data_IF_893103466348
#
_entry.id   IF_893103466348
#
_cell.length_a   1.000
_cell.length_b   1.000
_cell.length_c   1.000
_cell.angle_alpha   90.00
_cell.angle_beta   90.00
_cell.angle_gamma   90.00
#
_symmetry.space_group_name_H-M   'P 1'
#
loop_
_entity.id
_entity.type
_entity.pdbx_description
1 polymer ?
#
# COMPACT_ATOMS: atom_id res chain seq x y z
N UNK A 1 -4.54 20.40 8.34
CA UNK A 1 -2.78 20.09 7.46
C UNK A 1 -1.99 20.40 8.61
N UNK A 2 -1.73 18.90 9.63
CA UNK A 2 -0.84 19.07 10.76
C UNK A 2 0.75 18.47 10.49
N UNK A 3 0.82 17.87 8.93
CA UNK A 3 1.78 17.47 8.64
C UNK A 3 2.99 18.14 7.38
N UNK A 4 1.84 19.51 6.98
CA UNK A 4 3.17 20.61 6.53
C UNK A 4 4.21 20.93 6.82
N UNK A 5 4.86 20.26 6.61
CA UNK A 5 6.56 20.61 7.12
C UNK A 5 7.09 19.57 7.82
N UNK A 6 6.91 18.73 7.76
CA UNK A 6 7.72 16.80 8.18
C UNK A 6 7.97 16.01 6.79
N UNK A 7 9.45 15.79 7.61
CA UNK A 7 10.09 14.72 6.14
C UNK A 7 8.63 13.09 6.93
N UNK A 8 8.39 12.41 5.99
CA UNK A 8 7.77 11.07 6.33
C UNK A 8 9.00 10.33 6.48
N UNK A 9 8.64 9.00 6.77
CA UNK A 9 9.68 8.17 7.52
C UNK A 9 8.82 6.86 7.33
N UNK A 10 9.92 6.23 7.25
CA UNK A 10 10.00 4.28 7.12
C UNK A 10 9.78 3.86 8.39
N UNK A 11 9.29 2.28 8.69
CA UNK A 11 9.47 1.42 10.41
C UNK A 11 11.00 0.64 10.02
N UNK A 12 11.58 0.60 10.54
CA UNK A 12 12.41 0.05 10.51
C UNK A 12 12.49 -1.64 10.95
N UNK A 13 10.85 -2.07 11.19
CA UNK A 13 10.75 -3.24 10.54
C UNK A 13 10.43 -3.43 9.00
N UNK A 14 10.54 -2.78 8.12
CA UNK A 14 10.41 -2.99 7.04
C UNK A 14 12.21 -3.81 6.54
N UNK A 15 13.32 -3.92 6.99
CA UNK A 15 14.21 -4.32 7.15
C UNK A 15 14.24 -5.70 7.89
N UNK A 16 13.53 -6.24 8.58
CA UNK A 16 13.40 -7.27 9.46
C UNK A 16 12.45 -8.43 9.50
N UNK A 17 11.10 -7.54 9.37
CA UNK A 17 9.77 -8.26 9.27
C UNK A 17 9.09 -8.63 8.04
N UNK A 18 8.08 -9.15 8.00
CA UNK A 18 7.18 -9.82 6.79
C UNK A 18 8.08 -9.86 5.03
N UNK A 19 9.00 -10.73 5.27
CA UNK A 19 9.75 -10.82 4.57
C UNK A 19 9.16 -12.29 3.86
N UNK A 20 8.85 -11.64 2.61
CA UNK A 20 8.13 -13.57 1.73
C UNK A 20 9.19 -13.98 1.23
N UNK A 21 8.78 -15.75 2.09
CA UNK A 21 9.71 -16.55 1.31
C UNK A 21 9.08 -17.46 0.11
N UNK A 22 8.95 -17.02 -1.14
CA UNK A 22 8.30 -17.65 -2.13
C UNK A 22 8.06 -18.87 -2.23
N UNK A 23 9.76 -19.58 -2.00
CA UNK A 23 9.31 -21.04 -1.85
C UNK A 23 8.39 -22.29 -1.33
N UNK A 24 7.76 -21.15 0.36
CA UNK A 24 7.51 -21.66 1.05
C UNK A 24 5.49 -20.84 0.76
N UNK A 25 5.41 -19.73 0.21
CA UNK A 25 4.21 -19.07 0.25
C UNK A 25 3.82 -18.53 1.64
N UNK A 26 5.31 -18.08 2.76
CA UNK A 26 4.93 -17.57 3.51
C UNK A 26 5.70 -16.43 3.94
N UNK A 27 4.99 -15.30 4.58
CA UNK A 27 5.65 -14.33 5.70
C UNK A 27 6.54 -14.71 6.24
N UNK A 28 7.76 -14.38 6.60
CA UNK A 28 8.39 -14.10 7.94
C UNK A 28 7.97 -13.45 8.41
N UNK A 29 6.73 -13.69 9.58
CA UNK A 29 6.89 -12.97 11.19
C UNK A 29 7.89 -13.24 12.20
N UNK A 30 8.63 -11.90 13.11
CA UNK A 30 9.37 -12.43 13.95
C UNK A 30 8.02 -12.90 15.11
N UNK A 31 8.33 -14.48 15.21
CA UNK A 31 7.25 -14.65 16.58
C UNK A 31 7.93 -13.66 17.85
N UNK A 32 7.06 -13.18 18.64
CA UNK A 32 7.20 -12.58 19.67
C UNK A 32 8.08 -13.29 20.19
N UNK A 33 9.12 -12.75 21.59
CA UNK A 33 8.54 -12.03 22.91
C UNK A 33 9.18 -10.87 23.17
N UNK A 34 9.15 -10.90 24.52
CA UNK A 34 9.07 -10.05 25.39
C UNK A 34 10.63 -9.52 25.57
N UNK A 35 12.07 -8.71 24.82
CA UNK A 35 12.93 -8.98 24.95
C UNK A 35 13.34 -7.64 24.01
N UNK A 36 13.79 -6.74 24.82
CA UNK A 36 14.19 -5.42 24.50
C UNK A 36 14.82 -5.38 23.59
N UNK A 37 15.01 -4.65 22.15
CA UNK A 37 15.60 -5.01 20.93
C UNK A 37 17.20 -3.84 21.21
N UNK A 38 18.20 -4.87 21.11
CA UNK A 38 19.77 -4.45 21.63
C UNK A 38 20.35 -5.02 19.78
N UNK A 39 20.69 -3.88 19.66
CA UNK A 39 21.05 -3.97 17.72
C UNK A 39 21.93 -4.92 17.48
N UNK A 40 22.58 -5.96 17.94
CA UNK A 40 23.32 -7.34 17.30
C UNK A 40 22.95 -8.72 17.94
N UNK A 41 20.96 -8.73 17.23
CA UNK A 41 20.68 -10.01 18.02
C UNK A 41 19.39 -10.64 17.29
N UNK A 42 19.71 -10.27 15.54
CA UNK A 42 18.85 -11.01 14.31
C UNK A 42 18.84 -12.36 14.52
N UNK A 43 20.25 -13.07 14.69
CA UNK A 43 20.61 -14.41 14.60
C UNK A 43 19.84 -15.10 16.33
N UNK A 44 19.40 -13.94 17.00
CA UNK A 44 18.39 -15.04 18.08
C UNK A 44 17.16 -14.77 18.07
N UNK A 45 15.81 -14.09 17.02
CA UNK A 45 14.89 -13.96 16.60
C UNK A 45 14.76 -14.91 15.39
N UNK A 46 15.58 -15.46 14.68
CA UNK A 46 16.08 -15.99 13.30
C UNK A 46 15.80 -17.48 14.12
N UNK A 47 16.58 -17.94 15.40
CA UNK A 47 16.45 -18.99 16.17
C UNK A 47 15.15 -19.53 16.58
N UNK A 48 14.04 -18.82 16.70
CA UNK A 48 13.02 -19.24 17.39
C UNK A 48 12.07 -19.92 15.81
N UNK A 49 12.06 -19.51 15.21
CA UNK A 49 11.99 -19.35 13.27
C UNK A 49 12.48 -21.33 12.88
N UNK A 50 13.78 -21.19 13.35
CA UNK A 50 14.55 -22.39 13.04
C UNK A 50 14.30 -23.00 14.06
N UNK A 51 13.75 -22.95 15.94
CA UNK A 51 13.97 -24.26 16.52
C UNK A 51 12.29 -24.47 16.11
N UNK A 52 11.33 -23.87 15.52
CA UNK A 52 9.85 -24.58 15.52
C UNK A 52 10.06 -25.88 13.79
N UNK A 53 11.04 -25.04 13.25
CA UNK A 53 11.66 -26.15 11.57
C UNK A 53 12.58 -27.40 12.05
N UNK A 54 13.48 -27.20 13.33
CA UNK A 54 14.72 -27.85 13.57
C UNK A 54 14.23 -28.98 14.82
N UNK A 55 13.03 -28.80 15.35
CA UNK A 55 12.74 -30.25 16.37
C UNK A 55 12.64 -31.15 15.04
N UNK A 56 13.06 -31.51 14.30
CA UNK A 56 13.51 -32.67 13.40
C UNK A 56 15.20 -31.97 13.02
N UNK A 57 15.95 -32.88 13.51
CA UNK A 57 17.49 -33.03 13.04
C UNK A 57 17.71 -32.88 11.64
N UNK A 58 18.14 -31.91 11.06
CA UNK A 58 19.37 -32.04 10.00
C UNK A 58 19.04 -30.11 9.32
N UNK A 59 20.25 -29.69 9.42
CA UNK A 59 20.51 -28.00 8.49
C UNK A 59 20.54 -28.40 7.06
N UNK A 60 19.38 -28.92 6.44
CA UNK A 60 19.32 -29.59 4.91
C UNK A 60 19.17 -28.31 4.15
N UNK A 61 19.84 -28.40 3.29
CA UNK A 61 20.08 -27.51 1.89
C UNK A 61 19.20 -26.26 1.47
N UNK A 62 17.84 -26.89 2.04
CA UNK A 62 16.51 -26.03 2.37
C UNK A 62 16.72 -25.05 2.86
N UNK A 63 17.22 -25.19 4.37
CA UNK A 63 17.29 -23.86 5.24
C UNK A 63 18.74 -23.32 4.74
N UNK A 64 19.68 -23.55 3.93
CA UNK A 64 20.36 -22.86 3.80
C UNK A 64 20.07 -21.88 2.94
N UNK A 65 19.04 -22.40 1.47
CA UNK A 65 18.50 -21.13 0.64
C UNK A 65 17.73 -20.65 1.35
N UNK A 66 16.66 -20.47 2.37
CA UNK A 66 16.03 -19.59 2.78
C UNK A 66 16.24 -18.92 3.35
N UNK A 67 17.76 -18.96 4.03
CA UNK A 67 18.92 -18.00 4.96
C UNK A 67 18.84 -17.08 3.59
N UNK A 68 19.67 -17.53 2.43
CA UNK A 68 20.13 -16.91 1.24
C UNK A 68 19.11 -15.53 0.78
N UNK A 69 17.51 -16.28 0.83
CA UNK A 69 16.68 -15.83 -0.15
C UNK A 69 16.31 -14.63 0.65
N UNK A 70 16.48 -14.79 2.61
CA UNK A 70 16.05 -13.67 3.41
C UNK A 70 17.20 -12.65 3.06
N UNK A 71 18.46 -12.97 2.89
CA UNK A 71 19.30 -12.20 2.74
C UNK A 71 19.33 -11.39 1.58
N UNK A 72 19.21 -11.59 0.60
CA UNK A 72 19.16 -11.13 -0.67
C UNK A 72 17.95 -10.16 -0.56
N UNK A 73 16.87 -10.70 0.50
CA UNK A 73 15.25 -9.62 0.13
C UNK A 73 15.95 -8.47 1.10
N UNK A 74 16.62 -8.34 1.96
CA UNK A 74 16.77 -8.12 3.33
C UNK A 74 18.21 -6.42 2.25
N UNK A 75 19.14 -7.11 1.82
CA UNK A 75 19.74 -6.09 0.79
C UNK A 75 18.50 -5.44 -0.25
N UNK A 76 17.89 -6.25 -0.81
CA UNK A 76 17.45 -5.63 -1.49
C UNK A 76 16.20 -4.52 -0.94
N UNK A 77 16.09 -4.50 -0.08
CA UNK A 77 15.07 -3.88 0.93
C UNK A 77 15.90 -2.64 0.92
N UNK A 78 17.10 -2.49 1.41
CA UNK A 78 18.31 -1.53 1.52
C UNK A 78 18.54 -0.53 0.45
N UNK A 79 18.52 -1.16 -0.60
CA UNK A 79 18.99 -0.87 -2.31
C UNK A 79 17.57 -0.14 -2.77
N UNK A 80 16.56 0.01 -2.14
CA UNK A 80 15.49 0.40 -2.94
C UNK A 80 15.29 1.68 -2.65
N UNK A 81 15.13 2.46 -2.05
CA UNK A 81 15.41 4.03 -1.89
C UNK A 81 16.39 5.08 -2.69
N UNK A 82 17.53 4.27 -2.76
CA UNK A 82 18.58 4.82 -3.99
C UNK A 82 18.24 4.82 -5.42
N UNK A 83 17.48 3.39 -5.41
CA UNK A 83 17.51 2.87 -7.03
C UNK A 83 16.35 3.48 -7.39
N UNK A 84 15.29 3.75 -6.76
CA UNK A 84 13.89 4.58 -7.22
C UNK A 84 14.19 5.76 -7.43
N UNK A 85 15.22 6.47 -6.66
CA UNK A 85 15.80 8.03 -7.15
C UNK A 85 16.60 8.23 -8.26
N UNK A 86 17.29 7.01 -8.25
CA UNK A 86 18.37 7.08 -9.93
C UNK A 86 16.94 6.06 -10.57
N UNK A 87 16.03 5.73 -10.68
CA UNK A 87 15.07 5.39 -12.17
C UNK A 87 14.48 6.42 -12.29
N UNK A 88 13.72 7.27 -11.29
CA UNK A 88 13.40 8.53 -11.24
C UNK A 88 14.09 10.21 -12.06
N UNK A 89 15.45 9.89 -11.47
CA UNK A 89 16.41 10.58 -12.31
C UNK A 89 16.55 10.21 -13.87
N UNK A 90 16.57 9.01 -13.96
CA UNK A 90 16.41 8.87 -16.12
C UNK A 90 15.11 8.97 -16.23
N UNK A 91 14.20 8.57 -16.17
CA UNK A 91 12.91 8.30 -16.44
C UNK A 91 12.39 10.13 -16.88
N UNK A 92 12.74 11.39 -15.36
CA UNK A 92 12.22 12.33 -15.80
C UNK A 92 13.05 12.38 -16.78
N UNK A 93 13.86 12.52 -17.20
CA UNK A 93 14.72 12.94 -18.08
C UNK A 93 14.73 12.22 -19.66
N UNK A 94 14.21 11.17 -19.76
CA UNK A 94 14.80 10.22 -20.85
C UNK A 94 13.47 9.62 -21.76
N UNK A 95 12.07 9.20 -20.77
CA UNK A 95 11.04 9.17 -20.97
C UNK A 95 10.34 10.27 -21.39
N UNK A 96 9.83 9.96 -22.83
CA UNK A 96 8.48 10.93 -23.85
C UNK A 96 6.80 10.26 -23.43
N UNK A 97 6.21 10.98 -22.59
CA UNK A 97 5.30 10.67 -22.31
C UNK A 97 4.07 10.38 -23.69
N UNK A 98 3.57 9.27 -24.06
CA UNK A 98 2.57 9.33 -24.83
C UNK A 98 1.39 10.29 -24.65
N UNK A 99 1.24 10.33 -23.50
CA UNK A 99 0.11 11.27 -22.98
C UNK A 99 -0.14 11.91 -22.00
N UNK A 100 0.92 13.00 -22.03
CA UNK A 100 1.10 13.98 -20.96
C UNK A 100 0.20 14.17 -20.11
N UNK A 101 -1.17 14.77 -20.76
CA UNK A 101 -2.71 14.96 -19.84
C UNK A 101 -2.93 14.06 -18.85
N UNK A 102 -2.49 12.40 -18.81
CA UNK A 102 -2.72 11.98 -17.41
C UNK A 102 -2.11 11.88 -16.04
N UNK A 103 -0.90 13.11 -16.21
CA UNK A 103 -0.03 13.07 -15.28
C UNK A 103 -0.40 13.83 -14.28
N UNK A 104 -1.47 14.64 -14.87
CA UNK A 104 -2.25 15.76 -13.69
C UNK A 104 -3.85 15.22 -13.52
N UNK A 105 -3.93 14.72 -12.21
CA UNK A 105 -5.70 15.03 -11.95
C UNK A 105 -6.25 15.62 -12.83
N UNK A 106 -7.56 15.96 -13.78
CA UNK A 106 -8.59 16.42 -14.30
C UNK A 106 -10.07 15.83 -13.64
N UNK A 107 -11.42 16.95 -13.70
CA UNK A 107 -12.34 16.16 -13.20
C UNK A 107 -12.75 15.61 -14.14
N UNK A 108 -12.34 15.84 -15.85
CA UNK A 108 -12.88 15.11 -17.03
C UNK A 108 -12.62 13.50 -16.87
N UNK A 109 -11.44 13.24 -15.81
CA UNK A 109 -11.08 11.72 -15.84
C UNK A 109 -11.80 11.01 -14.81
N UNK A 110 -12.81 12.07 -13.81
CA UNK A 110 -13.56 11.48 -13.00
C UNK A 110 -14.91 10.90 -13.41
N UNK A 111 -15.79 9.66 -12.89
CA UNK A 111 -16.89 9.47 -12.93
C UNK A 111 -17.37 10.48 -12.20
N UNK A 112 -19.17 11.18 -13.74
CA UNK A 112 -19.87 11.69 -13.17
C UNK A 112 -20.61 11.44 -11.73
N UNK A 113 -20.53 9.97 -10.99
CA UNK A 113 -21.46 9.73 -10.14
C UNK A 113 -20.03 9.68 -9.25
N UNK A 114 -19.09 9.36 -9.07
CA UNK A 114 -18.56 10.06 -8.27
C UNK A 114 -17.90 11.67 -8.22
N UNK A 115 -18.33 12.57 -8.77
CA UNK A 115 -18.18 13.97 -8.40
C UNK A 115 -19.46 14.21 -7.43
N UNK A 116 -20.72 13.10 -7.66
CA UNK A 116 -22.06 13.03 -7.14
C UNK A 116 -21.70 12.77 -5.47
N UNK A 117 -20.86 12.00 -5.26
CA UNK A 117 -20.56 11.50 -3.57
C UNK A 117 -19.90 12.53 -3.20
N UNK A 118 -18.64 12.83 -3.82
CA UNK A 118 -17.69 13.89 -3.65
C UNK A 118 -18.69 15.01 -3.03
N UNK A 119 -19.96 15.41 -3.54
CA UNK A 119 -20.80 16.61 -3.41
C UNK A 119 -21.60 16.22 -2.27
N UNK A 120 -21.87 15.27 -2.24
CA UNK A 120 -22.70 14.29 -1.32
C UNK A 120 -21.69 15.16 0.07
N UNK A 121 -20.79 13.89 -0.16
CA UNK A 121 -19.84 14.04 1.34
C UNK A 121 -19.24 14.98 1.79
N UNK A 122 -19.50 16.59 0.78
CA UNK A 122 -19.03 17.79 1.19
C UNK A 122 -20.18 18.57 1.85
N UNK A 123 -21.58 18.12 1.50
CA UNK A 123 -22.76 19.21 2.03
C UNK A 123 -22.63 18.74 3.30
N UNK A 124 -23.53 20.15 3.98
CA UNK A 124 -23.85 19.91 5.49
C UNK A 124 -24.84 18.61 5.78
N UNK A 125 -24.76 18.14 6.98
CA UNK A 125 -25.49 16.96 7.31
C UNK A 125 -25.35 15.38 6.10
N UNK A 126 -24.24 15.70 5.48
CA UNK A 126 -23.57 14.08 4.94
C UNK A 126 -23.10 12.93 6.32
N UNK A 127 -23.92 11.84 6.53
CA UNK A 127 -23.57 10.93 7.02
C UNK A 127 -23.68 9.76 6.50
N UNK A 128 -22.94 9.10 6.76
CA UNK A 128 -22.76 7.34 6.66
C UNK A 128 -24.40 6.69 6.07
N UNK A 129 -25.59 6.84 6.33
CA UNK A 129 -26.54 6.26 5.47
C UNK A 129 -26.48 6.52 4.24
N UNK A 130 -26.55 8.30 4.08
CA UNK A 130 -26.48 8.76 2.95
C UNK A 130 -25.49 8.16 1.67
N UNK A 131 -24.17 8.05 1.93
CA UNK A 131 -23.33 7.83 1.63
C UNK A 131 -23.64 6.13 0.84
N UNK A 132 -23.99 5.10 2.51
CA UNK A 132 -24.02 3.97 1.69
C UNK A 132 -25.26 3.67 0.54
N UNK A 133 -25.76 5.22 0.11
CA UNK A 133 -27.11 4.79 -0.93
C UNK A 133 -26.55 4.88 -1.80
N UNK A 134 -24.95 5.47 -2.17
CA UNK A 134 -24.23 5.41 -3.70
C UNK A 134 -23.35 4.58 -3.48
N UNK A 135 -23.44 3.43 -2.92
CA UNK A 135 -22.07 2.72 -2.89
C UNK A 135 -22.69 0.70 -3.24
N UNK A 136 -22.29 0.26 -3.30
CA UNK A 136 -22.54 -1.18 -3.19
C UNK A 136 -21.13 -1.57 -2.17
N UNK A 137 -22.52 -2.42 -1.25
CA UNK A 137 -21.65 -3.19 0.21
C UNK A 137 -21.38 -4.57 -0.23
N UNK A 138 -20.48 -4.83 0.05
CA UNK A 138 -20.01 -6.85 0.05
C UNK A 138 -20.06 -7.39 0.89
N UNK A 139 -19.64 -6.53 2.46
CA UNK A 139 -20.28 -7.31 3.86
C UNK A 139 -19.74 -6.15 4.88
N UNK A 140 -20.39 -6.83 5.92
CA UNK A 140 -20.25 -6.41 7.15
C UNK A 140 -18.90 -5.94 7.41
N UNK A 141 -17.19 -6.39 6.89
CA UNK A 141 -16.17 -6.44 6.66
C UNK A 141 -15.85 -4.55 6.04
N UNK A 142 -16.82 -4.22 5.64
CA UNK A 142 -16.73 -2.54 5.21
C UNK A 142 -15.62 -2.01 3.73
N UNK A 143 -16.28 -3.45 2.93
CA UNK A 143 -15.69 -3.53 1.19
C UNK A 143 -17.06 -2.85 0.50
N UNK A 144 -17.00 -1.56 -0.08
CA UNK A 144 -17.23 -1.03 -0.82
C UNK A 144 -16.61 -0.70 -2.59
N UNK A 145 -17.68 -0.59 -3.33
CA UNK A 145 -17.59 -0.56 -4.52
C UNK A 145 -18.16 0.61 -5.13
N UNK A 146 -17.46 1.59 -6.04
CA UNK A 146 -17.97 3.38 -6.08
C UNK A 146 -17.49 3.44 -7.78
N UNK A 147 -18.03 4.09 -8.40
CA UNK A 147 -17.39 4.51 -9.26
C UNK A 147 -16.19 5.38 -9.60
N UNK A 148 -15.23 5.92 -9.93
CA UNK A 148 -13.84 6.30 -9.91
C UNK A 148 -13.84 7.42 -11.22
N UNK A 149 -13.38 6.48 -12.14
CA UNK A 149 -12.97 7.11 -13.53
C UNK A 149 -13.73 6.75 -14.71
N UNK A 150 -14.09 7.70 -15.74
CA UNK A 150 -14.49 7.12 -17.01
C UNK A 150 -13.88 6.45 -17.77
N UNK A 151 -14.44 5.67 -18.67
CA UNK A 151 -13.70 4.87 -19.73
C UNK A 151 -12.72 5.36 -20.62
N UNK A 152 -12.92 6.68 -21.21
CA UNK A 152 -11.87 7.38 -21.85
C UNK A 152 -10.75 7.25 -20.78
N UNK A 153 -10.65 7.79 -19.53
CA UNK A 153 -9.57 7.89 -18.96
C UNK A 153 -8.89 6.98 -18.54
N UNK A 154 -9.61 5.47 -18.52
CA UNK A 154 -9.21 4.68 -17.87
C UNK A 154 -8.20 3.97 -19.50
N UNK A 155 -8.88 3.97 -20.51
CA UNK A 155 -8.11 3.91 -21.67
C UNK A 155 -6.95 4.85 -22.20
N UNK A 156 -7.07 5.65 -21.99
CA UNK A 156 -5.78 6.55 -22.61
C UNK A 156 -4.80 6.61 -20.89
N UNK A 157 -5.06 6.20 -19.85
CA UNK A 157 -4.12 5.88 -18.86
C UNK A 157 -3.44 4.35 -18.73
N UNK A 158 -4.29 3.61 -19.43
CA UNK A 158 -3.81 2.27 -19.83
C UNK A 158 -3.00 1.84 -21.24
N UNK A 159 -2.96 2.96 -21.95
CA UNK A 159 -2.27 2.76 -23.17
C UNK A 159 -1.15 3.74 -22.83
N UNK A 160 -0.84 4.87 -22.33
CA UNK A 160 0.53 5.87 -21.28
C UNK A 160 1.34 4.55 -20.46
N UNK A 161 0.71 3.90 -20.08
CA UNK A 161 1.10 2.54 -18.63
C UNK A 161 1.47 1.34 -19.90
N UNK A 162 1.53 0.98 -20.96
CA UNK A 162 1.64 0.10 -21.63
C UNK A 162 2.51 0.60 -22.83
N UNK A 163 3.16 2.27 -23.37
CA UNK A 163 3.87 2.55 -23.64
C UNK A 163 5.17 2.68 -22.74
N UNK A 164 4.99 3.21 -21.64
CA UNK A 164 6.14 3.29 -20.31
C UNK A 164 6.85 1.43 -20.26
N UNK A 165 5.79 0.69 -20.22
CA UNK A 165 6.21 -0.41 -20.13
C UNK A 165 6.86 -1.04 -21.78
N UNK A 166 6.35 -0.87 -22.64
CA UNK A 166 7.53 -0.97 -23.91
C UNK A 166 8.67 0.24 -23.83
N UNK A 167 8.75 0.81 -22.89
CA UNK A 167 10.23 1.68 -23.50
C UNK A 167 11.73 1.19 -22.70
N UNK A 168 12.20 1.52 -22.98
CA UNK A 168 13.66 0.84 -22.35
C UNK A 168 14.30 1.78 -21.17
N UNK A 169 12.95 2.33 -20.37
CA UNK A 169 12.80 3.08 -18.98
C UNK A 169 13.30 1.53 -17.82
N UNK A 170 14.15 2.05 -17.09
CA UNK A 170 14.57 1.91 -15.85
C UNK A 170 12.92 1.45 -15.18
N UNK A 171 12.96 0.42 -14.95
CA UNK A 171 11.05 -0.61 -14.19
C UNK A 171 11.60 -0.90 -12.82
N UNK A 172 10.84 -0.28 -11.47
CA UNK A 172 10.96 -0.94 -10.34
C UNK A 172 10.00 -2.11 -10.28
N UNK A 173 10.12 -3.14 -9.12
CA UNK A 173 8.95 -3.87 -8.46
C UNK A 173 7.79 -3.22 -7.99
N UNK A 174 6.43 -3.39 -8.29
CA UNK A 174 5.49 -2.25 -7.53
C UNK A 174 5.42 -2.85 -5.79
N UNK A 175 5.23 -4.35 -5.68
CA UNK A 175 5.35 -4.49 -4.17
C UNK A 175 6.17 -6.22 -4.31
N UNK A 176 6.37 -6.67 -3.40
CA UNK A 176 7.23 -7.90 -2.87
C UNK A 176 6.50 -9.31 -3.74
N UNK A 177 5.44 -8.97 -4.22
CA UNK A 177 4.66 -10.14 -4.64
C UNK A 177 4.00 -10.06 -6.14
N UNK A 178 4.55 -8.90 -6.77
CA UNK A 178 3.94 -8.13 -8.19
C UNK A 178 5.50 -8.47 -8.94
N UNK A 179 5.52 -9.15 -9.63
CA UNK A 179 6.68 -8.80 -10.74
C UNK A 179 6.48 -8.06 -11.74
N UNK A 180 5.07 -7.35 -12.00
CA UNK A 180 5.14 -6.49 -13.65
C UNK A 180 4.20 -5.39 -12.87
N UNK A 181 4.01 -4.13 -13.72
CA UNK A 181 3.82 -3.11 -13.38
C UNK A 181 4.43 -1.99 -12.71
N UNK A 182 3.48 -0.83 -12.74
CA UNK A 182 4.57 0.50 -12.77
C UNK A 182 4.60 1.41 -11.44
N UNK A 183 5.09 1.21 -10.73
CA UNK A 183 5.69 2.60 -10.01
C UNK A 183 4.84 3.94 -9.86
N UNK A 184 4.02 4.53 -9.31
CA UNK A 184 3.67 5.95 -10.66
C UNK A 184 4.43 7.03 -9.87
N UNK A 185 4.86 7.12 -8.30
CA UNK A 185 5.79 7.82 -7.93
C UNK A 185 7.26 7.79 -8.75
N UNK A 186 7.84 7.14 -9.44
CA UNK A 186 8.89 7.01 -10.27
C UNK A 186 8.79 7.64 -11.77
N UNK A 187 7.36 7.83 -11.86
CA UNK A 187 6.93 8.63 -12.96
C UNK A 187 6.28 9.88 -12.86
N UNK A 188 6.27 10.51 -11.88
CA UNK A 188 6.28 11.82 -10.90
C UNK A 188 4.75 11.97 -11.05
N UNK A 189 3.89 10.90 -10.89
CA UNK A 189 2.38 11.36 -10.28
C UNK A 189 1.93 11.45 -9.62
N UNK A 190 2.84 11.31 -8.10
CA UNK A 190 2.49 11.67 -6.80
C UNK A 190 1.43 12.67 -6.40
N UNK A 191 2.08 14.09 -6.90
CA UNK A 191 2.39 15.49 -6.85
C UNK A 191 0.68 16.00 -7.41
N UNK A 192 0.88 15.64 -8.69
CA UNK A 192 -0.16 16.33 -9.60
C UNK A 192 -0.92 15.47 -9.74
N UNK A 193 -1.52 14.28 -9.15
CA UNK A 193 -2.33 13.23 -9.14
C UNK A 193 -2.91 12.44 -8.36
N UNK A 194 -1.96 11.66 -7.68
CA UNK A 194 -2.47 10.71 -6.59
C UNK A 194 -2.73 11.63 -5.11
N UNK A 195 -1.88 12.65 -4.60
CA UNK A 195 -2.40 13.51 -3.75
C UNK A 195 -3.41 14.45 -4.11
N UNK A 196 -4.24 14.79 -4.77
CA UNK A 196 -5.10 15.47 -5.26
C UNK A 196 -6.27 14.38 -5.35
N UNK A 197 -5.95 13.45 -5.78
CA UNK A 197 -6.89 11.74 -6.03
C UNK A 197 -7.31 11.52 -4.10
N UNK A 198 -6.17 11.22 -3.25
CA UNK A 198 -6.52 11.28 -2.19
C UNK A 198 -6.94 12.15 -1.33
N UNK A 199 -6.76 13.73 -1.30
CA UNK A 199 -7.59 14.63 -0.66
C UNK A 199 -9.15 14.75 -1.18
N UNK A 200 -9.72 14.31 -2.19
CA UNK A 200 -10.88 14.27 -2.59
C UNK A 200 -11.49 13.05 -1.89
N UNK A 201 -10.89 11.93 -1.62
CA UNK A 201 -11.49 11.11 -1.10
C UNK A 201 -11.80 10.85 -0.11
N UNK A 202 -11.00 11.98 1.34
CA UNK A 202 -10.79 12.35 2.49
C UNK A 202 -12.51 12.20 3.25
N UNK A 203 -13.19 13.18 2.62
CA UNK A 203 -14.56 13.42 2.74
C UNK A 203 -15.43 11.92 2.98
N UNK A 204 -15.12 11.36 2.28
CA UNK A 204 -15.99 9.96 1.70
C UNK A 204 -15.07 8.80 2.88
N UNK A 205 -13.84 8.86 3.08
CA UNK A 205 -13.16 8.15 3.77
C UNK A 205 -13.23 8.07 5.52
N UNK A 206 -13.29 9.14 5.96
CA UNK A 206 -13.78 9.99 6.92
C UNK A 206 -15.14 9.21 7.68
N UNK A 207 -16.45 9.25 6.14
CA UNK A 207 -17.49 8.71 6.88
C UNK A 207 -17.46 7.19 7.16
N UNK A 208 -16.58 6.07 5.91
CA UNK A 208 -16.50 5.19 5.94
C UNK A 208 -15.73 4.64 7.30
N UNK A 209 -14.48 5.16 7.44
CA UNK A 209 -13.43 4.41 8.20
C UNK A 209 -12.94 5.14 9.39
N UNK A 210 -13.84 6.05 10.36
CA UNK A 210 -13.27 6.94 10.74
C UNK A 210 -12.61 6.22 11.80
N UNK A 211 -12.55 5.63 12.58
CA UNK A 211 -11.43 4.43 13.12
C UNK A 211 -10.16 4.12 12.56
N UNK A 212 -9.93 4.36 11.55
CA UNK A 212 -8.36 3.94 10.95
C UNK A 212 -7.98 5.58 10.12
N UNK A 213 -8.47 6.48 11.02
CA UNK A 213 -7.96 8.14 10.63
C UNK A 213 -8.58 8.30 8.65
N UNK A 214 -9.61 7.95 8.36
CA UNK A 214 -9.99 8.06 7.21
C UNK A 214 -10.13 9.67 6.93
N UNK A 215 -10.51 10.21 7.87
CA UNK A 215 -10.18 11.90 7.38
C UNK A 215 -8.92 12.75 7.83
N UNK A 216 -7.96 11.76 8.13
CA UNK A 216 -6.62 12.73 8.12
C UNK A 216 -5.24 11.46 7.42
N UNK A 217 -5.81 10.66 6.30
CA UNK A 217 -4.93 9.86 5.44
C UNK A 217 -4.42 10.87 4.36
N UNK A 218 -3.28 11.17 4.96
CA UNK A 218 -2.33 12.25 4.78
C UNK A 218 -1.08 11.70 3.85
N UNK A 219 -0.81 10.48 3.78
CA UNK A 219 0.37 9.86 2.88
C UNK A 219 -0.22 8.77 2.34
N UNK A 220 0.30 8.19 0.85
CA UNK A 220 -0.72 7.15 0.00
C UNK A 220 1.11 6.52 -0.43
N UNK A 221 0.69 5.35 -1.26
CA UNK A 221 1.46 4.60 -2.41
C UNK A 221 0.73 3.99 -3.14
N UNK A 222 1.13 4.75 -4.39
CA UNK A 222 0.18 4.19 -5.64
C UNK A 222 1.18 3.52 -6.54
N UNK A 223 0.66 2.41 -7.34
CA UNK A 223 1.23 1.62 -8.34
C UNK A 223 0.29 0.87 -9.27
N UNK A 224 0.28 0.36 -10.20
CA UNK A 224 -0.21 -0.27 -11.13
C UNK A 224 0.09 -1.89 -11.24
N UNK A 225 -0.57 -2.91 -11.31
CA UNK A 225 -0.21 -3.95 -11.39
C UNK A 225 -0.89 -4.84 -12.67
N UNK A 226 0.22 -5.40 -13.22
CA UNK A 226 -0.73 -6.04 -15.07
C UNK A 226 -0.52 -7.48 -14.40
N UNK A 227 -1.70 -8.48 -14.55
CA UNK A 227 -2.01 -9.59 -14.84
C UNK A 227 -2.05 -10.18 -16.55
N UNK A 228 -1.25 -11.09 -16.48
CA UNK A 228 -1.44 -11.73 -18.15
C UNK A 228 -0.80 -13.24 -18.64
N UNK A 229 -1.11 -13.82 -18.85
CA UNK A 229 -1.04 -15.31 -19.69
C UNK A 229 0.16 -15.67 -19.25
N UNK A 230 1.17 -14.84 -19.69
CA UNK A 230 2.76 -15.30 -19.44
C UNK A 230 3.77 -14.29 -18.40
N UNK A 231 2.54 -13.38 -17.67
CA UNK A 231 3.43 -12.65 -16.41
C UNK A 231 2.87 -13.22 -15.06
N UNK A 232 2.13 -12.54 -14.12
CA UNK A 232 1.74 -12.85 -12.77
C UNK A 232 -0.08 -13.04 -13.39
N UNK A 233 -0.07 -14.46 -13.21
CA UNK A 233 -1.71 -15.04 -12.92
C UNK A 233 -2.18 -14.39 -12.46
N UNK A 234 -1.57 -14.70 -10.80
CA UNK A 234 -2.74 -14.20 -9.48
C UNK A 234 -1.90 -13.47 -8.20
N UNK A 235 -2.26 -13.58 -7.10
CA UNK A 235 -1.67 -12.51 -6.41
C UNK A 235 -2.00 -13.92 -4.83
N UNK A 236 -0.89 -14.21 -4.00
CA UNK A 236 -1.11 -15.39 -3.09
C UNK A 236 -1.75 -14.14 -1.58
N UNK A 237 -2.75 -14.51 -0.78
CA UNK A 237 -3.12 -13.78 0.01
C UNK A 237 -2.24 -13.00 1.21
N UNK A 238 -2.71 -11.27 1.05
CA UNK A 238 -1.74 -10.64 1.76
C UNK A 238 -2.51 -9.49 2.54
N UNK A 239 -2.25 -9.06 2.91
CA UNK A 239 -2.50 -7.41 3.45
C UNK A 239 -2.07 -5.86 3.70
N UNK A 240 -2.37 -5.17 3.23
CA UNK A 240 -2.05 -3.53 2.53
C UNK A 240 -1.28 -3.67 3.76
N UNK A 241 0.11 -2.67 3.18
CA UNK A 241 0.53 -1.35 4.38
C UNK A 241 0.30 -0.06 3.91
N UNK A 242 -1.70 -0.02 5.02
CA UNK A 242 -2.21 1.07 4.44
C UNK A 242 -3.43 0.89 5.41
N UNK A 243 -3.86 2.20 5.61
CA UNK A 243 -5.19 1.96 6.49
C UNK A 243 -6.33 1.92 6.36
N UNK A 244 -6.13 2.43 4.49
CA UNK A 244 -7.50 2.42 3.31
C UNK A 244 -6.72 2.10 2.24
N UNK A 245 -7.36 0.84 1.20
CA UNK A 245 -6.76 0.71 0.32
C UNK A 245 -8.18 1.02 -0.96
N UNK A 246 -7.87 1.80 -1.89
CA UNK A 246 -7.98 1.76 -3.49
C UNK A 246 -7.81 0.68 -4.09
N UNK A 247 -8.55 0.17 -4.82
CA UNK A 247 -7.99 -0.93 -5.97
C UNK A 247 -8.97 -0.36 -7.12
N UNK A 248 -8.81 -0.01 -8.01
CA UNK A 248 -9.72 0.28 -8.78
C UNK A 248 -8.68 -0.48 -10.75
N UNK A 249 -10.15 -0.94 -10.93
CA UNK A 249 -9.76 -1.77 -12.44
C UNK A 249 -10.09 -0.76 -13.69
N UNK A 250 -8.52 -0.64 -14.25
CA UNK A 250 -8.92 0.50 -15.11
C UNK A 250 -8.81 -0.09 -16.70
N UNK A 251 -9.19 -1.79 -16.51
CA UNK A 251 -9.65 -2.15 -17.70
C UNK A 251 -8.76 -3.23 -18.31
N UNK A 252 -8.80 -3.30 -19.79
CA UNK A 252 -8.59 -4.56 -20.97
C UNK A 252 -9.59 -5.78 -20.27
N UNK A 253 -9.65 -6.28 -21.27
CA UNK A 253 -10.57 -7.57 -21.73
C UNK A 253 -9.97 -8.52 -20.95
N UNK A 254 -10.48 -9.60 -20.02
CA UNK A 254 -9.93 -10.40 -19.17
C UNK A 254 -11.21 -11.21 -18.67
N UNK A 255 -11.22 -12.45 -18.04
CA UNK A 255 -12.09 -13.48 -18.03
C UNK A 255 -12.12 -14.24 -16.50
N UNK A 256 -12.40 -14.50 -15.62
CA UNK A 256 -12.14 -14.49 -14.18
C UNK A 256 -11.26 -13.83 -13.46
N UNK A 257 -10.43 -14.05 -12.20
CA UNK A 257 -9.46 -12.72 -11.77
C UNK A 257 -9.99 -12.41 -10.86
N UNK A 258 -11.25 -12.67 -10.48
CA UNK A 258 -11.27 -11.81 -9.15
C UNK A 258 -10.91 -11.39 -7.74
N UNK A 259 -11.21 -10.38 -7.10
CA UNK A 259 -10.67 -10.52 -5.74
C UNK A 259 -11.34 -11.31 -5.07
N UNK A 260 -10.60 -11.64 -3.97
CA UNK A 260 -11.08 -12.85 -2.83
C UNK A 260 -10.91 -12.25 -1.62
N UNK A 261 -11.51 -12.13 -0.56
CA UNK A 261 -11.27 -11.23 0.49
C UNK A 261 -11.69 -11.74 2.25
N UNK A 262 -11.10 -12.27 3.08
CA UNK A 262 -10.83 -13.38 4.23
C UNK A 262 -11.38 -12.54 5.19
N UNK A 263 -10.79 -12.85 6.38
CA UNK A 263 -10.37 -11.76 7.64
C UNK A 263 -9.73 -10.84 7.68
N UNK A 264 -9.71 -9.96 8.98
CA UNK A 264 -8.89 -8.93 9.28
C UNK A 264 -7.54 -9.87 9.82
N UNK A 265 -6.05 -9.46 9.46
CA UNK A 265 -4.95 -10.37 9.90
C UNK A 265 -4.58 -10.32 11.44
N UNK A 266 -5.73 -9.27 12.17
CA UNK A 266 -5.42 -9.35 13.54
C UNK A 266 -6.68 -10.57 13.95
N UNK A 267 -7.71 -10.92 13.49
CA UNK A 267 -8.99 -11.68 13.74
C UNK A 267 -9.02 -12.89 13.07
N UNK A 268 -7.93 -13.81 12.44
CA UNK A 268 -7.99 -15.25 11.49
C UNK A 268 -9.17 -16.15 12.55
N UNK A 269 -9.94 -16.46 11.74
CA UNK A 269 -11.30 -17.63 11.94
C UNK A 269 -10.08 -18.78 11.65
N UNK A 270 -10.80 -19.96 12.42
CA UNK A 270 -10.04 -20.93 12.15
C UNK A 270 -9.90 -21.82 11.16
N UNK A 271 -11.38 -20.92 10.26
CA UNK A 271 -11.60 -21.91 9.02
C UNK A 271 -11.27 -20.35 8.25
N UNK A 272 -10.67 -19.86 7.03
CA UNK A 272 -10.58 -19.16 6.85
C UNK A 272 -12.19 -19.25 5.31
N UNK A 273 -12.91 -17.78 5.49
CA UNK A 273 -14.08 -17.60 4.98
C UNK A 273 -13.64 -16.60 4.00
N UNK A 274 -13.86 -16.72 2.53
CA UNK A 274 -13.47 -15.52 1.70
C UNK A 274 -14.89 -15.42 1.06
N UNK A 275 -14.97 -14.00 0.49
CA UNK A 275 -15.86 -13.81 -0.47
C UNK A 275 -15.05 -13.05 -1.89
N UNK A 276 -15.60 -13.54 -2.70
CA UNK A 276 -15.12 -13.35 -4.01
C UNK A 276 -15.94 -11.39 -4.46
N UNK A 277 -15.21 -11.26 -4.97
CA UNK A 277 -15.41 -9.75 -5.57
C UNK A 277 -15.84 -9.31 -7.17
N UNK A 278 -16.28 -9.33 -7.96
CA UNK A 278 -15.90 -9.03 -9.32
C UNK A 278 -15.07 -7.22 -9.54
N UNK A 279 -14.15 -7.20 -10.34
CA UNK A 279 -13.98 -6.33 -10.99
C UNK A 279 -14.69 -5.57 -11.77
N UNK A 280 -15.12 -4.20 -12.16
CA UNK A 280 -15.54 -3.63 -13.02
C UNK A 280 -14.68 -2.19 -13.46
N UNK A 281 -14.46 -2.32 -14.54
CA UNK A 281 -14.14 -0.90 -15.07
C UNK A 281 -13.90 -0.29 -14.77
N UNK A 282 -12.94 0.65 -14.58
CA UNK A 282 -13.87 2.64 -14.04
C UNK A 282 -13.78 2.69 -12.89
N UNK A 283 -14.27 1.50 -11.96
CA UNK A 283 -14.77 1.32 -10.56
C UNK A 283 -13.59 0.65 -9.74
N UNK A 284 -13.72 1.21 -8.60
CA UNK A 284 -13.09 0.99 -7.09
C UNK A 284 -13.32 0.25 -6.25
N UNK A 285 -12.37 -0.53 -5.71
CA UNK A 285 -12.84 -1.99 -4.81
C UNK A 285 -12.08 -0.89 -3.53
N UNK A 286 -13.15 -0.32 -2.62
CA UNK A 286 -12.40 0.48 -1.52
C UNK A 286 -12.56 -0.44 -0.07
N UNK A 287 -11.64 -0.68 0.65
CA UNK A 287 -11.78 -1.44 1.61
C UNK A 287 -10.01 -1.16 2.65
N UNK A 288 -10.63 -1.62 3.95
CA UNK A 288 -9.52 -1.25 5.46
C UNK A 288 -8.38 -2.42 4.61
N UNK A 289 -6.85 -1.71 4.71
CA UNK A 289 -5.65 -2.35 4.21
C UNK A 289 -5.36 -3.45 5.55
N UNK A 290 -5.92 -3.77 6.36
CA UNK A 290 -5.39 -4.87 7.49
C UNK A 290 -6.74 -5.75 7.08
N UNK A 291 -6.98 -5.89 6.45
CA UNK A 291 -8.31 -7.17 5.36
C UNK A 291 -7.61 -7.64 4.48
N UNK A 292 -7.19 -9.01 4.92
CA UNK A 292 -6.35 -10.29 4.24
C UNK A 292 -7.53 -10.62 3.08
N UNK A 293 -6.76 -10.22 1.98
CA UNK A 293 -7.49 -10.61 0.69
C UNK A 293 -5.97 -10.78 -0.35
N UNK A 294 -6.64 -11.47 -2.10
CA UNK A 294 -5.61 -11.70 -3.11
C UNK A 294 -6.64 -11.95 -4.49
N UNK A 295 -6.05 -12.03 -5.31
CA UNK A 295 -6.29 -11.95 -6.59
C UNK A 295 -6.50 -13.30 -7.20
N UNK A 296 -7.64 -13.86 -7.84
CA UNK A 296 -7.52 -15.70 -7.80
C UNK A 296 -6.69 -14.97 -9.60
N UNK A 297 -6.40 -15.96 -10.39
CA UNK A 297 -6.14 -16.17 -11.94
C UNK A 297 -6.97 -15.54 -12.48
N UNK A 298 -6.21 -15.11 -13.38
CA UNK A 298 -6.99 -15.00 -14.76
C UNK A 298 -6.81 -15.90 -16.00
N UNK A 299 -8.59 -16.28 -16.32
CA UNK A 299 -8.09 -17.46 -17.46
C UNK A 299 -7.93 -16.64 -19.22
N UNK A 300 -7.98 -15.55 -19.46
CA UNK A 300 -7.28 -14.75 -20.67
C UNK A 300 -7.58 -13.72 -20.40
N UNK A 301 -6.95 -12.81 -21.89
CA UNK A 301 -7.15 -11.27 -21.65
C UNK A 301 -5.59 -10.51 -20.60
N UNK A 302 -5.48 -9.67 -20.22
CA UNK A 302 -4.85 -8.64 -19.65
C UNK A 302 -6.04 -7.95 -18.48
N UNK A 303 -5.66 -7.79 -17.03
CA UNK A 303 -6.43 -7.22 -16.32
C UNK A 303 -4.90 -5.62 -15.82
N UNK A 304 -5.61 -4.77 -15.51
CA UNK A 304 -4.56 -3.57 -14.94
C UNK A 304 -5.86 -2.85 -13.71
N UNK A 305 -4.98 -2.90 -12.79
CA UNK A 305 -5.50 -2.66 -11.37
C UNK A 305 -4.52 -1.57 -10.91
N UNK A 306 -4.88 0.02 -10.79
CA UNK A 306 -4.35 0.90 -10.32
C UNK A 306 -4.87 1.02 -8.38
N UNK A 307 -3.57 0.63 -7.59
CA UNK A 307 -3.69 0.23 -6.46
C UNK A 307 -3.44 1.60 -5.85
N UNK A 308 -3.95 2.17 -4.68
CA UNK A 308 -3.78 3.70 -3.76
C UNK A 308 -3.19 3.11 -2.30
N UNK A 309 -2.69 2.53 -1.87
CA UNK A 309 -2.51 2.88 -0.53
C UNK A 309 -2.47 3.95 0.09
N UNK A 310 -3.09 4.38 0.60
CA UNK A 310 -3.77 5.47 1.77
C UNK A 310 -3.56 5.11 3.16
N UNK A 311 -2.82 6.35 3.76
CA UNK A 311 -1.75 6.53 5.26
C UNK A 311 -2.21 7.29 6.32
N UNK A 312 -2.70 7.43 7.43
CA UNK A 312 -2.35 8.24 8.47
C UNK A 312 -1.36 8.56 9.11
N UNK A 313 -0.68 9.35 9.15
CA UNK A 313 0.68 9.51 9.93
C UNK A 313 -0.17 9.34 11.66
N UNK A 314 -1.14 9.98 11.33
CA UNK A 314 -1.51 10.55 13.18
C UNK A 314 -2.41 8.82 13.79
N UNK A 315 -2.42 7.68 13.22
CA UNK A 315 -2.66 6.46 13.96
C UNK A 315 -1.09 5.91 13.69
N UNK A 316 -0.65 5.50 11.96
CA UNK A 316 0.90 5.08 12.42
C UNK A 316 2.17 5.62 13.46
N UNK A 317 1.81 6.64 13.80
CA UNK A 317 3.18 7.39 14.72
C UNK A 317 2.87 6.21 16.20
N UNK A 318 1.79 6.07 16.19
CA UNK A 318 1.67 5.16 17.62
C UNK A 318 1.73 3.81 17.59
N UNK A 319 1.28 3.03 17.01
CA UNK A 319 1.62 1.91 16.42
C UNK A 319 1.78 1.46 15.05
N UNK A 320 3.13 0.99 14.66
CA UNK A 320 3.16 0.34 13.43
C UNK A 320 2.50 -0.49 12.69
N UNK A 321 1.41 -0.84 11.77
CA UNK A 321 0.58 -1.92 11.85
C UNK A 321 1.95 -3.30 11.48
N UNK A 322 2.54 -3.03 10.21
CA UNK A 322 3.41 -3.82 9.99
C UNK A 322 3.81 -5.06 10.90
N UNK A 323 4.41 -4.23 12.12
CA UNK A 323 5.17 -4.71 13.16
C UNK A 323 4.96 -4.99 14.71
N UNK A 324 3.32 -3.99 14.86
CA UNK A 324 2.80 -4.00 15.78
C UNK A 324 2.80 -3.78 17.42
N UNK A 325 4.49 -2.98 17.14
CA UNK A 325 5.54 -2.24 17.78
C UNK A 325 5.26 -0.35 17.79
N UNK A 326 5.65 0.48 18.44
CA UNK A 326 6.01 1.90 18.16
C UNK A 326 7.22 1.59 17.50
N UNK A 327 6.61 2.49 16.34
CA UNK A 327 7.55 2.79 15.28
C UNK A 327 9.01 2.92 15.68
N UNK A 328 10.19 2.53 15.01
CA UNK A 328 11.43 2.43 14.93
C UNK A 328 11.58 3.37 14.06
N UNK A 329 11.60 4.67 13.24
CA UNK A 329 11.80 5.49 12.57
C UNK A 329 13.23 5.48 11.54
N UNK A 330 12.77 5.46 10.64
CA UNK A 330 14.00 5.51 9.35
C UNK A 330 13.89 6.39 8.45
N UNK A 331 14.95 6.78 7.97
CA UNK A 331 14.86 7.78 6.52
C UNK A 331 14.02 6.86 5.95
N UNK A 332 13.44 7.59 5.12
CA UNK A 332 12.61 7.17 3.76
C UNK A 332 12.00 8.59 2.75
N UNK A 333 11.89 8.05 1.49
CA UNK A 333 11.74 9.01 0.26
C UNK A 333 10.08 9.53 -0.09
N UNK A 334 9.68 10.59 -0.13
CA UNK A 334 8.48 11.16 -0.25
C UNK A 334 7.28 10.93 0.50
N UNK A 335 6.37 10.14 0.08
CA UNK A 335 6.06 9.57 1.88
C UNK A 335 6.13 8.44 2.35
N UNK A 336 7.55 7.67 2.28
CA UNK A 336 7.40 6.79 3.19
C UNK A 336 6.71 5.36 3.12
N UNK A 337 6.87 5.56 4.20
CA UNK A 337 5.55 4.24 4.90
C UNK A 337 4.42 5.04 5.85
N UNK A 338 4.22 6.61 5.36
CA UNK A 338 3.41 7.37 6.15
C UNK A 338 3.64 7.52 7.55
N UNK A 339 4.53 7.38 8.07
CA UNK A 339 5.05 8.14 9.69
C UNK A 339 5.95 9.01 9.43
N UNK A 340 5.50 9.88 10.71
CA UNK A 340 6.26 11.11 11.04
C UNK A 340 7.03 11.77 12.18
N UNK A 341 8.15 12.09 12.27
CA UNK A 341 8.40 12.78 13.37
C UNK A 341 7.56 13.24 14.65
N UNK A 342 7.33 13.12 16.08
CA UNK A 342 6.52 13.74 16.79
C UNK A 342 6.99 15.07 16.85
N UNK A 343 6.22 16.39 17.08
CA UNK A 343 6.60 17.58 17.44
C UNK A 343 7.43 17.81 18.48
N UNK A 344 8.34 18.19 18.24
CA UNK A 344 9.05 18.65 19.77
C UNK A 344 8.34 19.48 20.03
N UNK A 345 7.82 19.39 21.95
CA UNK A 345 7.24 20.20 22.37
C UNK A 345 8.40 21.13 22.55
N UNK A 346 7.73 22.90 22.59
CA UNK A 346 9.12 23.58 22.57
C UNK A 346 9.25 23.64 23.91
N UNK A 347 9.82 23.22 24.66
CA UNK A 347 10.21 22.97 26.32
C UNK A 347 10.49 24.38 26.63
N UNK A 348 9.74 24.81 27.73
CA UNK A 348 9.83 26.22 27.83
C UNK A 348 11.26 26.59 28.43
N UNK A 349 11.96 27.75 28.41
CA UNK A 349 13.47 27.28 29.08
C UNK A 349 12.93 27.63 30.68
N UNK A 350 13.11 26.32 31.00
CA UNK A 350 13.26 26.49 32.91
C UNK A 350 14.12 27.34 33.03
N UNK A 351 13.00 28.31 33.64
CA UNK A 351 13.75 29.67 34.48
C UNK A 351 14.59 28.94 35.59
N UNK A 352 15.79 28.82 36.09
CA UNK A 352 16.23 28.45 37.51
C UNK A 352 16.11 29.24 38.35
N UNK A 353 14.95 29.31 39.28
CA UNK A 353 14.78 30.23 40.30
C UNK A 353 15.55 29.52 41.61
N UNK A 354 16.72 29.58 41.69
CA UNK A 354 17.32 29.25 42.41
C UNK A 354 19.03 30.15 42.26
N UNK A 355 18.90 31.86 42.23
CA UNK A 355 19.42 32.09 42.05
C UNK A 355 19.30 33.77 42.82
N UNK A 356 17.87 33.66 43.78
CA UNK A 356 17.70 35.10 44.76
C UNK A 356 17.98 34.11 46.43
N UNK A 357 19.13 33.97 46.84
CA UNK A 357 19.27 33.06 48.32
C UNK A 357 20.89 33.91 48.71
#
# INVERSE_FOLDING_TARGET
NMSAGRPFRGCACFFTDNIFVGRFGLHQTPCLPEVPPNKNNWFKTMSRFLELFCSALLISDSVLCCLFQIEAEVQRRKQLIHQSVERRAIISKCYKPKHPEVYTLQDSFLAPEFLEILRFCTSPGADLQGLLSYLESFSDKRIYRLPVFTEEFCHAFVDELENFEQSDMPKGRPNTMNNYGVLLNELGMDEPFLTPLRERLLPLTALLYPELGGACLDSHKAFVVKYSLHEDLDLSSHYDNAEVTLNVSLGKEFTEGNLYFGDFNQEPSAVPKFMEVEHVRGRGLLHRGGQIHGALPIASGQRWNLIVWMRSSAIRNQLCPMCRRKPELVEAEGFGDGFTEPLQEEVPPTVDVCALG
#
